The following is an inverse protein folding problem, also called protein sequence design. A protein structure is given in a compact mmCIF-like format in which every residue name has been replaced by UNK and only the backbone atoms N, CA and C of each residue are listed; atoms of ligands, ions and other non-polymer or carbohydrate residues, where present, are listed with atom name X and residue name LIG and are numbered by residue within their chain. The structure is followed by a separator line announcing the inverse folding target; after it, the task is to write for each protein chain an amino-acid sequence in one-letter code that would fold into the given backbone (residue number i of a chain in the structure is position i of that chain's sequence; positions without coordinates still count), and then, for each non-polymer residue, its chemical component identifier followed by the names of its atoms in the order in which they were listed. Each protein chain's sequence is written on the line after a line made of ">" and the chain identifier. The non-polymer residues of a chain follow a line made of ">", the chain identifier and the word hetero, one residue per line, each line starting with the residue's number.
data_IF_300122708868
#
_entry.id   IF_300122708868
#
_cell.length_a   1.000
_cell.length_b   1.000
_cell.length_c   1.000
_cell.angle_alpha   90.00
_cell.angle_beta   90.00
_cell.angle_gamma   90.00
#
_symmetry.space_group_name_H-M   'P 1'
#
loop_
_entity.id
_entity.type
_entity.pdbx_description
1 polymer ?
#
# COMPACT_ATOMS: atom_id res chain seq x y z
N UNK A 1 -4.93 13.94 -13.79
CA UNK A 1 -3.94 13.46 -13.33
C UNK A 1 -2.85 13.86 -12.42
N UNK A 2 -1.62 13.35 -11.85
CA UNK A 2 -0.61 13.65 -11.33
C UNK A 2 0.50 13.53 -11.90
N UNK A 3 1.69 13.83 -12.24
CA UNK A 3 2.90 13.03 -12.81
C UNK A 3 3.34 12.20 -12.13
N UNK A 4 3.76 10.80 -12.20
CA UNK A 4 4.46 9.75 -11.14
C UNK A 4 3.42 9.13 -10.47
N UNK A 5 2.42 9.68 -10.60
CA UNK A 5 0.56 9.10 -10.07
C UNK A 5 -0.08 7.62 -10.79
N UNK A 6 -0.24 6.80 -10.42
CA UNK A 6 -0.87 5.86 -11.10
C UNK A 6 -2.27 5.77 -10.28
N UNK A 7 -3.41 5.69 -10.40
CA UNK A 7 -4.69 5.28 -9.79
C UNK A 7 -5.44 4.37 -10.55
N UNK A 8 -5.80 3.50 -9.97
CA UNK A 8 -5.79 2.30 -10.06
C UNK A 8 -7.22 1.82 -9.53
N UNK A 9 -8.45 1.29 -10.16
CA UNK A 9 -9.85 0.82 -9.56
C UNK A 9 -9.45 -0.61 -9.01
N UNK A 10 -9.78 -0.94 -7.95
CA UNK A 10 -10.32 -2.17 -7.36
C UNK A 10 -11.34 -2.90 -7.79
N UNK A 11 -11.42 -3.61 -8.75
CA UNK A 11 -12.73 -4.55 -8.93
C UNK A 11 -13.35 -4.90 -7.68
N UNK A 12 -13.15 -4.78 -6.11
CA UNK A 12 -13.60 -5.01 -5.51
C UNK A 12 -13.02 -4.45 -4.12
N UNK A 13 -11.90 -4.93 -3.47
CA UNK A 13 -12.00 -3.95 -1.98
C UNK A 13 -10.50 -3.66 -2.99
N UNK A 14 -10.45 -2.05 -2.29
CA UNK A 14 -9.00 -1.27 -2.14
C UNK A 14 -7.96 -1.97 -1.63
N UNK A 15 -8.51 -2.24 -0.20
CA UNK A 15 -7.44 -2.99 1.17
C UNK A 15 -6.82 -4.52 0.38
N UNK A 16 -7.70 -5.26 -0.70
CA UNK A 16 -7.36 -6.44 -1.16
C UNK A 16 -6.32 -6.15 -2.92
N UNK A 17 -6.68 -5.07 -3.25
CA UNK A 17 -6.04 -4.42 -4.28
C UNK A 17 -4.26 -4.11 -3.67
N UNK A 18 -4.29 -3.15 -2.47
CA UNK A 18 -3.47 -2.85 -2.38
C UNK A 18 -2.28 -4.28 -1.71
N UNK A 19 -2.60 -4.97 -1.06
CA UNK A 19 -2.38 -6.52 -0.81
C UNK A 19 -1.55 -6.54 -1.66
N UNK A 20 -2.70 -7.33 -3.00
CA UNK A 20 -1.65 -7.46 -4.05
C UNK A 20 -0.64 -7.01 -4.80
N UNK A 21 -0.78 -5.74 -4.94
CA UNK A 21 0.41 -4.87 -5.30
C UNK A 21 1.61 -5.13 -4.15
N UNK A 22 1.49 -5.17 -2.73
CA UNK A 22 2.38 -4.88 -1.70
C UNK A 22 3.39 -6.18 -2.03
N UNK A 23 2.32 -7.57 -3.02
CA UNK A 23 3.49 -8.63 -2.74
C UNK A 23 4.04 -8.54 -4.32
N UNK A 24 3.25 -8.28 -4.56
CA UNK A 24 4.02 -8.42 -5.95
C UNK A 24 5.33 -7.32 -6.32
N UNK A 25 5.54 -6.35 -5.42
CA UNK A 25 6.73 -5.49 -5.31
C UNK A 25 7.59 -5.57 -4.87
N UNK A 26 7.61 -7.00 -4.07
CA UNK A 26 8.75 -7.85 -3.32
C UNK A 26 9.67 -6.99 -2.39
N UNK A 27 10.44 -8.15 -1.62
CA UNK A 27 11.27 -7.23 -1.21
C UNK A 27 12.58 -6.54 -1.61
N UNK A 28 12.60 -7.22 -2.91
CA UNK A 28 13.92 -5.99 -3.51
C UNK A 28 14.17 -4.67 -3.67
N UNK A 29 12.39 -4.22 -4.18
CA UNK A 29 12.05 -3.00 -4.14
C UNK A 29 11.00 -2.34 -3.08
N UNK A 30 11.65 -1.37 -1.77
CA UNK A 30 11.36 -0.84 -0.59
C UNK A 30 9.88 -0.83 -1.11
N UNK A 31 8.90 -0.89 -0.42
CA UNK A 31 7.80 -0.65 -0.43
C UNK A 31 6.89 0.01 0.77
N UNK A 32 6.42 1.01 0.49
CA UNK A 32 5.13 1.71 1.51
C UNK A 32 4.00 1.79 1.61
N UNK A 33 3.40 1.22 2.49
CA UNK A 33 1.90 1.54 2.51
C UNK A 33 1.36 3.20 3.50
N UNK A 34 0.61 3.53 3.08
CA UNK A 34 0.13 4.31 3.80
C UNK A 34 -1.39 4.00 4.53
N UNK A 35 -1.83 3.99 5.24
CA UNK A 35 -2.93 3.35 5.90
C UNK A 35 -3.02 3.46 7.62
N UNK A 36 -4.44 4.46 7.78
CA UNK A 36 -4.53 3.87 9.29
C UNK A 36 -5.66 2.59 10.02
N UNK A 37 -5.56 1.80 8.75
CA UNK A 37 -6.32 0.16 9.05
C UNK A 37 -5.38 -0.92 9.25
N UNK A 38 -5.26 -1.15 10.64
CA UNK A 38 -4.52 -2.28 11.14
C UNK A 38 -4.33 -3.23 10.55
N UNK A 39 -5.54 -3.90 9.91
CA UNK A 39 -5.80 -5.18 9.21
C UNK A 39 -4.93 -5.36 7.85
N UNK A 40 -4.96 -4.35 6.91
CA UNK A 40 -4.57 -4.23 6.24
C UNK A 40 -2.91 -3.91 6.17
N UNK A 41 -2.54 -3.02 7.30
CA UNK A 41 -1.05 -2.96 7.82
C UNK A 41 -0.44 -4.87 8.42
N UNK A 42 -1.09 -5.15 8.75
CA UNK A 42 -0.77 -6.70 9.18
C UNK A 42 -0.48 -7.59 8.26
N UNK A 43 -1.13 -7.48 7.26
CA UNK A 43 -1.63 -8.16 5.86
C UNK A 43 -0.27 -7.54 4.97
N UNK A 44 -0.26 -6.40 4.63
CA UNK A 44 1.24 -6.00 4.08
C UNK A 44 2.45 -5.97 4.48
N UNK A 45 2.51 -6.02 5.56
CA UNK A 45 4.01 -6.32 6.92
C UNK A 45 4.76 -7.49 6.35
N UNK A 46 3.32 -8.76 5.84
CA UNK A 46 3.81 -10.08 5.86
C UNK A 46 4.49 -10.37 4.66
N UNK A 47 4.37 -9.27 3.31
CA UNK A 47 5.11 -9.04 2.17
C UNK A 47 6.60 -8.63 2.34
N UNK A 48 6.60 -7.84 3.59
CA UNK A 48 8.35 -7.42 3.72
C UNK A 48 7.33 -5.40 3.32
N UNK A 49 6.13 -5.14 3.28
CA UNK A 49 5.68 -4.16 3.08
C UNK A 49 5.82 -3.25 4.28
N UNK A 50 6.26 -1.71 4.21
CA UNK A 50 6.94 -1.03 5.55
C UNK A 50 5.19 -0.07 5.63
N UNK A 51 4.66 -0.15 6.87
CA UNK A 51 3.41 0.94 6.84
C UNK A 51 3.64 2.13 7.76
N UNK A 52 2.89 3.36 7.13
CA UNK A 52 3.22 4.73 7.97
C UNK A 52 1.69 4.46 7.91
N UNK A 53 1.34 5.78 8.89
CA UNK A 53 0.06 6.31 9.11
C UNK A 53 -0.13 7.44 8.08
N UNK A 54 -1.54 7.95 7.71
CA UNK A 54 -1.82 9.01 6.85
C UNK A 54 -1.20 10.24 6.87
N UNK A 55 -0.80 11.08 8.23
CA UNK A 55 -0.52 11.72 8.88
C UNK A 55 1.06 12.03 7.99
N UNK A 56 1.88 10.49 7.93
CA UNK A 56 3.12 10.89 7.20
C UNK A 56 2.96 11.74 5.76
N UNK A 57 1.79 11.95 4.99
CA UNK A 57 1.84 12.30 3.53
C UNK A 57 1.02 13.79 3.69
N UNK A 58 0.79 14.45 4.66
CA UNK A 58 0.15 15.55 4.73
C UNK A 58 1.04 16.59 4.51
N UNK A 59 1.03 17.83 3.90
CA UNK A 59 1.89 18.85 3.75
C UNK A 59 1.53 19.76 5.25
#
# INVERSE_FOLDING_TARGET
>A
SVPGVEVVSAPGSGDDLIAELAAGAGPERGCVVVTADRGLRQRVEAYGARCVGPRTVRP
#
